data_IF_949594063883
#
_entry.id   IF_949594063883
#
_cell.length_a   1.000
_cell.length_b   1.000
_cell.length_c   1.000
_cell.angle_alpha   90.00
_cell.angle_beta   90.00
_cell.angle_gamma   90.00
#
_symmetry.space_group_name_H-M   'P 1'
#
loop_
_entity.id
_entity.type
_entity.pdbx_description
1 polymer ?
#
# COMPACT_ATOMS: atom_id res chain seq x y z
N UNK A 1 18.40 -96.29 101.28
CA UNK A 1 17.64 -97.49 101.30
C UNK A 1 16.92 -97.84 99.96
N UNK A 2 17.51 -98.55 99.08
CA UNK A 2 17.20 -98.85 97.61
C UNK A 2 15.91 -99.89 98.16
N UNK A 3 15.14 -100.01 96.43
CA UNK A 3 14.63 -101.49 96.17
C UNK A 3 12.91 -101.36 97.32
N UNK A 4 12.03 -101.32 96.46
CA UNK A 4 11.35 -102.01 94.91
C UNK A 4 10.05 -102.21 94.91
N UNK A 5 9.41 -101.61 93.81
CA UNK A 5 8.09 -102.60 93.49
C UNK A 5 7.13 -103.35 94.30
N UNK A 6 6.34 -102.63 93.24
CA UNK A 6 5.10 -103.54 93.03
C UNK A 6 3.64 -102.50 92.41
N UNK A 7 3.75 -101.85 91.23
CA UNK A 7 2.74 -102.67 90.13
C UNK A 7 1.30 -103.02 90.50
N UNK A 8 0.05 -102.50 90.02
CA UNK A 8 -0.21 -101.72 88.72
C UNK A 8 -1.62 -101.76 88.98
N UNK A 9 -2.51 -101.67 87.75
CA UNK A 9 -2.42 -100.09 86.64
C UNK A 9 -3.54 -99.08 86.68
N UNK A 10 -3.63 -98.10 85.95
CA UNK A 10 -5.03 -97.21 86.05
C UNK A 10 -4.68 -96.96 84.18
N UNK A 11 -5.61 -96.41 83.91
CA UNK A 11 -6.50 -96.86 82.21
C UNK A 11 -5.92 -95.61 81.66
N UNK A 12 -5.73 -95.77 80.13
CA UNK A 12 -5.33 -94.72 79.16
C UNK A 12 -5.73 -93.56 78.97
N UNK A 13 -5.27 -92.63 78.87
CA UNK A 13 -6.03 -91.15 78.32
C UNK A 13 -5.80 -91.18 77.08
N UNK A 14 -7.08 -90.09 76.82
CA UNK A 14 -7.31 -89.99 74.88
C UNK A 14 -5.88 -89.16 74.61
N UNK A 15 -5.35 -89.27 73.58
CA UNK A 15 -4.61 -88.60 72.50
C UNK A 15 -5.47 -87.28 72.57
N UNK A 16 -5.21 -86.15 72.61
CA UNK A 16 -5.14 -84.89 72.07
C UNK A 16 -4.65 -84.82 71.38
N UNK A 17 -4.36 -84.21 70.09
CA UNK A 17 -3.66 -83.86 68.83
C UNK A 17 -3.63 -82.18 69.05
N UNK A 18 -2.32 -82.12 68.90
CA UNK A 18 -2.21 -80.64 68.69
C UNK A 18 -2.76 -79.75 67.86
N UNK A 19 -4.03 -78.52 68.07
CA UNK A 19 -4.15 -77.92 66.84
C UNK A 19 -3.01 -77.15 66.78
N UNK A 20 -2.30 -76.99 65.12
CA UNK A 20 -1.50 -76.03 64.94
C UNK A 20 -1.65 -74.77 65.24
N UNK A 21 -1.25 -74.37 66.05
CA UNK A 21 -1.35 -72.82 66.71
C UNK A 21 -0.53 -72.01 64.90
N UNK A 22 -2.05 -71.10 64.75
CA UNK A 22 -1.21 -70.06 63.93
C UNK A 22 0.35 -69.09 64.66
N UNK A 23 1.49 -69.94 64.05
CA UNK A 23 2.71 -69.23 64.37
C UNK A 23 2.11 -67.28 63.82
N UNK A 24 2.42 -66.58 64.11
CA UNK A 24 2.87 -65.11 64.00
C UNK A 24 3.61 -65.07 62.24
N UNK A 25 2.66 -64.15 61.51
CA UNK A 25 3.46 -63.81 60.01
C UNK A 25 4.98 -63.71 60.77
N UNK A 26 5.85 -64.85 60.17
CA UNK A 26 7.32 -64.43 60.26
C UNK A 26 7.64 -62.56 60.07
N UNK A 27 8.56 -62.04 60.89
CA UNK A 27 8.44 -60.68 61.30
C UNK A 27 8.74 -59.98 59.78
N UNK A 28 7.82 -58.82 59.87
CA UNK A 28 7.34 -58.37 58.76
C UNK A 28 9.03 -57.75 58.61
N UNK A 29 10.20 -58.24 57.83
CA UNK A 29 11.33 -57.90 57.14
C UNK A 29 11.09 -56.40 57.13
N UNK A 30 11.34 -55.74 58.22
CA UNK A 30 11.23 -54.53 58.04
C UNK A 30 13.06 -54.30 57.40
N UNK A 31 13.23 -54.46 56.15
CA UNK A 31 14.54 -53.98 55.96
C UNK A 31 14.71 -52.11 55.98
N UNK A 32 14.93 -52.35 57.86
CA UNK A 32 15.08 -50.68 58.16
C UNK A 32 15.85 -49.60 56.79
N UNK A 33 15.29 -48.79 56.93
CA UNK A 33 16.20 -47.61 56.13
C UNK A 33 17.28 -47.27 56.74
N UNK A 34 18.00 -47.90 57.04
CA UNK A 34 19.55 -47.18 57.20
C UNK A 34 19.73 -46.07 56.97
N UNK A 35 20.06 -45.52 58.03
CA UNK A 35 20.34 -43.80 57.56
C UNK A 35 21.01 -43.40 56.04
N UNK A 36 21.88 -44.33 55.96
CA UNK A 36 22.75 -44.35 54.31
C UNK A 36 22.06 -44.64 53.54
N UNK A 37 20.76 -45.97 53.37
CA UNK A 37 19.87 -45.66 52.05
C UNK A 37 18.62 -44.97 52.19
N UNK A 38 18.77 -44.00 53.59
CA UNK A 38 17.69 -43.00 53.52
C UNK A 38 18.01 -41.91 52.82
N UNK A 39 19.47 -41.81 52.54
CA UNK A 39 20.52 -40.48 52.83
C UNK A 39 20.10 -40.91 50.96
N UNK A 40 20.71 -42.19 50.48
CA UNK A 40 20.82 -42.17 49.18
C UNK A 40 19.31 -41.80 48.33
N UNK A 41 17.99 -42.65 48.50
CA UNK A 41 16.84 -41.91 48.44
C UNK A 41 16.34 -40.51 48.34
N UNK A 42 16.93 -40.02 49.25
CA UNK A 42 16.92 -38.27 49.90
C UNK A 42 17.87 -37.80 48.36
N UNK A 43 18.59 -38.19 48.32
CA UNK A 43 20.12 -37.79 47.23
C UNK A 43 19.17 -37.84 45.81
N UNK A 44 19.01 -39.34 45.48
CA UNK A 44 18.44 -39.55 44.35
C UNK A 44 16.77 -39.24 43.92
N UNK A 45 16.09 -38.59 44.83
CA UNK A 45 15.05 -38.27 44.37
C UNK A 45 15.02 -36.30 44.56
N UNK A 46 15.97 -35.83 45.13
CA UNK A 46 16.77 -34.07 45.17
C UNK A 46 17.37 -34.71 43.78
N UNK A 47 18.22 -35.17 43.44
CA UNK A 47 18.68 -34.99 41.97
C UNK A 47 17.59 -34.94 40.65
N UNK A 48 16.46 -35.97 40.73
CA UNK A 48 15.65 -35.70 39.89
C UNK A 48 14.98 -34.69 40.03
N UNK A 49 14.13 -34.42 41.29
CA UNK A 49 14.15 -32.98 41.27
C UNK A 49 13.91 -31.67 40.68
N UNK A 50 16.02 -31.61 41.01
CA UNK A 50 16.59 -30.45 40.42
C UNK A 50 17.04 -30.72 38.94
N UNK A 51 17.22 -32.02 38.34
CA UNK A 51 16.99 -32.07 36.90
C UNK A 51 15.97 -31.79 36.40
N UNK A 52 14.53 -32.39 36.84
CA UNK A 52 13.21 -31.61 36.20
C UNK A 52 13.19 -30.01 36.60
N UNK A 53 13.43 -29.27 37.72
CA UNK A 53 13.61 -27.99 37.83
C UNK A 53 14.43 -27.08 36.74
N UNK A 54 15.57 -27.68 36.73
CA UNK A 54 16.76 -27.21 35.69
C UNK A 54 16.18 -27.38 34.26
N UNK A 55 15.43 -28.53 33.65
CA UNK A 55 14.57 -28.53 32.25
C UNK A 55 13.94 -27.97 32.36
N UNK A 56 12.86 -27.26 33.22
CA UNK A 56 11.67 -26.57 33.08
C UNK A 56 11.93 -24.81 32.76
N UNK A 57 13.40 -24.70 34.01
CA UNK A 57 13.82 -22.77 33.17
C UNK A 57 14.93 -23.75 32.04
N UNK A 58 15.06 -24.53 31.83
CA UNK A 58 15.90 -24.18 30.41
C UNK A 58 14.90 -23.90 28.96
N UNK A 59 13.95 -24.41 29.11
CA UNK A 59 12.64 -24.21 28.37
C UNK A 59 12.24 -23.50 28.65
N UNK A 60 11.55 -22.98 29.72
CA UNK A 60 10.87 -21.68 30.11
C UNK A 60 11.74 -20.22 29.56
N UNK A 61 13.14 -20.58 29.72
CA UNK A 61 14.45 -19.19 29.30
C UNK A 61 14.00 -19.55 27.65
N UNK A 62 14.44 -20.35 27.04
CA UNK A 62 14.14 -20.73 25.57
C UNK A 62 12.90 -20.12 25.30
N UNK A 63 11.81 -20.26 25.77
CA UNK A 63 10.64 -19.88 24.93
C UNK A 63 10.32 -17.84 25.86
N UNK A 64 11.04 -17.65 26.87
CA UNK A 64 11.27 -16.22 27.24
C UNK A 64 12.35 -15.64 25.49
N UNK A 65 13.44 -16.14 25.49
CA UNK A 65 14.45 -15.95 24.30
C UNK A 65 13.67 -15.51 23.25
N UNK A 66 12.66 -16.66 22.36
CA UNK A 66 12.22 -17.03 21.17
C UNK A 66 10.90 -16.29 21.45
N UNK A 67 10.42 -15.90 22.08
CA UNK A 67 8.98 -14.49 22.44
C UNK A 67 10.12 -12.94 22.11
N UNK A 68 11.43 -12.76 22.59
CA UNK A 68 11.92 -11.27 22.21
C UNK A 68 12.36 -11.42 20.81
N UNK A 69 12.62 -12.73 20.58
CA UNK A 69 13.23 -13.05 19.10
C UNK A 69 12.16 -12.55 18.05
N UNK A 70 10.43 -13.11 18.54
CA UNK A 70 9.86 -12.78 17.39
C UNK A 70 8.98 -11.57 17.47
N UNK A 71 9.20 -10.84 18.66
CA UNK A 71 8.23 -9.72 19.00
C UNK A 71 9.01 -8.22 19.32
N UNK A 72 10.87 -9.02 19.25
CA UNK A 72 11.48 -7.74 19.79
C UNK A 72 11.96 -7.26 20.66
N UNK A 73 13.03 -6.58 21.09
CA UNK A 73 13.73 -6.27 22.49
C UNK A 73 12.66 -5.00 22.58
N UNK A 74 12.18 -4.90 23.54
CA UNK A 74 11.68 -3.68 24.17
C UNK A 74 12.58 -2.58 24.31
N UNK A 75 12.32 -1.32 23.57
CA UNK A 75 12.91 0.15 23.34
C UNK A 75 13.63 -0.43 22.36
N UNK A 76 13.97 -1.13 21.54
CA UNK A 76 15.41 -1.64 20.44
C UNK A 76 14.05 -1.60 18.87
N UNK A 77 13.71 -0.63 18.29
CA UNK A 77 12.95 -0.23 17.02
C UNK A 77 14.06 -1.68 15.96
N UNK A 78 12.77 -2.46 15.19
CA UNK A 78 13.17 -3.11 13.86
C UNK A 78 14.08 -4.59 14.57
N UNK A 79 13.98 -4.93 16.36
CA UNK A 79 14.35 -5.95 16.49
C UNK A 79 13.68 -7.33 16.48
N UNK A 80 12.53 -6.83 16.02
CA UNK A 80 11.09 -8.20 15.90
C UNK A 80 11.17 -8.76 14.43
N UNK A 81 11.38 -10.09 14.29
CA UNK A 81 11.55 -10.86 13.08
C UNK A 81 9.69 -11.05 12.17
N UNK A 82 8.88 -10.77 13.29
CA UNK A 82 7.24 -10.92 12.46
C UNK A 82 7.45 -9.71 12.55
N UNK A 83 7.71 -8.03 12.86
CA UNK A 83 7.27 -7.08 12.36
C UNK A 83 8.22 -6.52 10.82
N UNK A 84 9.98 -7.48 10.95
CA UNK A 84 10.44 -7.53 9.44
C UNK A 84 9.95 -8.19 8.33
N UNK A 85 9.05 -9.22 8.87
CA UNK A 85 8.31 -10.50 8.07
C UNK A 85 6.96 -9.31 7.50
N UNK A 86 6.23 -8.93 8.34
CA UNK A 86 5.51 -8.31 7.97
C UNK A 86 5.48 -7.30 7.06
N UNK A 87 6.54 -6.43 7.33
CA UNK A 87 7.53 -5.42 6.41
C UNK A 87 7.60 -6.10 5.09
N UNK A 88 8.36 -6.71 4.91
CA UNK A 88 8.46 -7.65 3.39
C UNK A 88 7.13 -8.02 2.71
N UNK A 89 6.23 -8.65 3.57
CA UNK A 89 4.53 -9.31 2.89
C UNK A 89 3.67 -8.09 1.92
N UNK A 90 4.40 -6.67 3.01
CA UNK A 90 3.44 -5.14 3.01
C UNK A 90 3.90 -5.10 1.51
N UNK A 91 5.55 -4.69 1.48
CA UNK A 91 6.03 -4.03 0.58
C UNK A 91 5.89 -5.12 -1.00
N UNK A 92 6.00 -6.52 -1.15
CA UNK A 92 5.41 -7.39 -2.10
C UNK A 92 3.82 -6.88 -2.25
N UNK A 93 3.49 -6.63 -1.70
CA UNK A 93 2.06 -6.27 -1.76
C UNK A 93 1.34 -5.30 -2.41
N UNK A 94 2.84 -3.75 -2.20
CA UNK A 94 2.24 -2.40 -2.61
C UNK A 94 2.91 -2.84 -3.93
N UNK A 95 4.12 -3.67 -4.37
CA UNK A 95 4.62 -3.70 -5.39
C UNK A 95 3.58 -4.73 -6.63
N UNK A 96 3.01 -5.33 -5.86
CA UNK A 96 1.89 -5.99 -7.11
C UNK A 96 0.67 -4.91 -7.55
N UNK A 97 0.43 -4.14 -5.97
CA UNK A 97 -0.31 -3.12 -6.15
C UNK A 97 -0.18 -2.17 -7.21
N UNK A 98 1.11 -1.40 -7.86
CA UNK A 98 1.69 -0.86 -8.93
C UNK A 98 1.66 -1.14 -9.53
N UNK A 99 1.85 -2.64 -9.77
CA UNK A 99 1.80 -3.02 -11.13
C UNK A 99 0.54 -3.10 -11.72
N UNK A 100 -0.49 -3.77 -10.87
CA UNK A 100 -1.56 -3.59 -11.34
C UNK A 100 -2.44 -1.71 -11.63
N UNK A 101 -2.18 -0.97 -10.90
CA UNK A 101 -2.27 0.22 -11.33
C UNK A 101 -1.17 0.93 -12.28
N UNK A 102 -0.14 0.94 -12.50
CA UNK A 102 0.03 1.21 -13.95
C UNK A 102 -0.76 0.32 -15.27
N UNK A 103 -1.20 -0.91 -15.24
CA UNK A 103 -1.37 -1.56 -16.53
C UNK A 103 -3.10 -0.72 -16.47
N UNK A 104 -4.49 -0.19 -15.07
CA UNK A 104 -5.19 0.11 -15.55
C UNK A 104 -5.92 1.26 -15.03
N UNK A 105 -4.97 2.10 -13.92
CA UNK A 105 -5.35 3.20 -13.24
C UNK A 105 -4.19 4.33 -13.96
N UNK A 106 -3.10 4.26 -13.63
CA UNK A 106 -2.27 5.40 -14.14
C UNK A 106 -2.73 6.22 -15.78
N UNK A 107 -3.51 5.82 -16.55
CA UNK A 107 -3.77 6.08 -17.60
C UNK A 107 -4.53 7.60 -17.15
N UNK A 108 -5.45 7.24 -16.14
CA UNK A 108 -6.32 8.45 -16.08
C UNK A 108 -5.78 9.56 -14.94
N UNK A 109 -5.35 8.63 -14.01
CA UNK A 109 -4.53 9.20 -12.10
C UNK A 109 -3.35 9.67 -12.52
N UNK A 110 -2.85 8.97 -13.30
CA UNK A 110 -1.23 9.64 -13.38
C UNK A 110 -0.55 8.51 -12.71
N UNK A 111 1.09 8.26 -13.18
CA UNK A 111 1.78 7.26 -12.54
C UNK A 111 1.94 7.14 -11.27
N UNK A 112 1.90 8.75 -10.70
CA UNK A 112 2.23 8.63 -9.27
C UNK A 112 0.64 9.39 -8.54
N UNK A 113 -0.62 9.64 -9.01
CA UNK A 113 -1.67 9.56 -8.70
C UNK A 113 -1.61 11.19 -8.86
N UNK A 114 -0.85 12.16 -9.75
CA UNK A 114 -0.87 13.44 -9.79
C UNK A 114 -2.28 13.68 -10.90
N UNK A 115 -3.17 12.55 -11.49
CA UNK A 115 -4.42 13.18 -12.06
C UNK A 115 -4.40 13.15 -13.42
N UNK A 116 -5.12 13.73 -14.22
CA UNK A 116 -5.65 14.00 -15.59
C UNK A 116 -6.75 13.86 -15.78
N UNK A 117 -7.35 12.66 -16.70
CA UNK A 117 -8.42 12.49 -16.81
C UNK A 117 -9.45 11.94 -15.72
N UNK A 118 -8.68 11.38 -15.12
CA UNK A 118 -8.94 11.14 -13.08
C UNK A 118 -8.56 12.02 -12.30
N UNK A 119 -9.34 11.92 -11.35
CA UNK A 119 -9.10 13.00 -10.01
C UNK A 119 -7.56 13.07 -9.79
N UNK A 120 -7.18 13.56 -9.36
CA UNK A 120 -5.87 13.54 -8.15
C UNK A 120 -5.97 12.63 -6.93
N UNK A 121 -5.22 12.01 -7.05
CA UNK A 121 -5.07 10.51 -5.64
C UNK A 121 -4.04 10.51 -4.99
N UNK A 122 -2.95 11.63 -5.08
CA UNK A 122 -1.75 12.20 -4.04
C UNK A 122 -2.08 13.04 -2.98
N UNK A 123 -3.65 14.14 -3.47
CA UNK A 123 -3.46 14.64 -2.68
C UNK A 123 -4.22 14.27 -1.23
N UNK A 124 -3.28 14.28 -0.19
CA UNK A 124 -3.74 14.06 1.20
C UNK A 124 -4.54 15.18 1.70
N UNK A 125 -4.47 16.28 1.51
CA UNK A 125 -5.48 17.25 2.55
C UNK A 125 -6.86 17.08 1.71
N UNK A 126 -6.78 16.67 0.41
CA UNK A 126 -8.16 16.68 0.19
C UNK A 126 -8.63 15.24 0.34
N UNK A 127 -7.97 14.37 -0.23
CA UNK A 127 -8.18 13.01 0.18
C UNK A 127 -8.42 12.44 1.32
N UNK A 128 -8.24 12.81 2.89
CA UNK A 128 -8.18 12.75 4.00
C UNK A 128 -9.29 11.88 4.56
N UNK A 129 -10.80 11.82 4.27
CA UNK A 129 -11.37 10.87 4.15
C UNK A 129 -11.77 10.25 2.99
N UNK A 130 -11.24 9.90 2.12
CA UNK A 130 -11.68 9.21 0.73
C UNK A 130 -10.51 8.05 0.65
N UNK A 131 -9.07 8.34 1.72
CA UNK A 131 -8.16 7.27 1.42
C UNK A 131 -7.82 6.19 2.43
N UNK A 132 -9.42 6.11 3.02
CA UNK A 132 -9.65 4.89 3.58
C UNK A 132 -9.95 3.47 3.34
N UNK A 133 -9.57 2.22 3.57
CA UNK A 133 -9.61 1.59 2.62
C UNK A 133 -11.10 0.87 2.18
N UNK A 134 -11.99 1.41 3.39
CA UNK A 134 -13.22 0.88 2.80
C UNK A 134 -14.08 1.82 2.04
N UNK A 135 -13.47 2.86 2.04
CA UNK A 135 -14.16 4.08 0.65
C UNK A 135 -13.37 3.24 -0.47
N UNK A 136 -12.17 3.28 -0.53
CA UNK A 136 -11.31 2.67 -1.75
C UNK A 136 -11.95 1.48 -2.41
N UNK A 137 -12.16 0.44 -1.68
CA UNK A 137 -12.76 -0.65 -1.98
C UNK A 137 -14.69 -0.46 -2.69
N UNK A 138 -15.22 0.27 -1.91
CA UNK A 138 -16.50 0.37 -2.78
C UNK A 138 -16.53 1.33 -4.15
N UNK A 139 -15.79 2.51 -4.20
CA UNK A 139 -15.30 2.86 -5.06
C UNK A 139 -14.35 1.92 -6.16
N UNK A 140 -13.98 1.06 -5.61
CA UNK A 140 -13.46 0.04 -7.20
C UNK A 140 -14.05 -0.90 -7.19
N UNK A 141 -15.17 -0.92 -6.10
CA UNK A 141 -16.32 -2.43 -6.08
C UNK A 141 -17.74 -1.98 -7.07
N UNK A 142 -17.91 -0.60 -6.62
CA UNK A 142 -18.91 0.30 -7.50
C UNK A 142 -18.89 0.93 -8.64
N UNK A 143 -17.55 1.09 -8.80
CA UNK A 143 -16.93 1.97 -9.54
C UNK A 143 -17.37 3.53 -9.35
N UNK A 144 -16.74 4.68 -10.67
CA UNK A 144 -16.46 5.70 -9.69
C UNK A 144 -18.06 6.48 -9.77
N UNK A 145 -19.14 5.72 -9.78
CA UNK A 145 -20.74 6.31 -9.87
C UNK A 145 -20.60 6.05 -8.26
N UNK A 146 -19.89 5.71 -7.02
CA UNK A 146 -19.60 5.64 -6.07
C UNK A 146 -19.20 7.19 -5.31
N UNK A 147 -18.38 7.81 -6.44
CA UNK A 147 -18.04 8.91 -6.09
C UNK A 147 -19.28 10.12 -6.75
N UNK A 148 -19.87 10.87 -5.50
CA UNK A 148 -20.60 11.91 -5.89
C UNK A 148 -22.25 11.34 -6.69
N UNK A 149 -22.12 10.06 -7.05
CA UNK A 149 -23.56 9.35 -7.61
C UNK A 149 -23.46 9.70 -8.53
N UNK A 150 -22.42 10.38 -9.43
CA UNK A 150 -22.32 10.06 -10.85
C UNK A 150 -22.72 9.13 -11.79
N UNK A 151 -23.82 9.13 -12.36
CA UNK A 151 -23.94 7.92 -13.00
C UNK A 151 -23.42 7.74 -14.73
N UNK A 152 -22.43 8.96 -15.21
CA UNK A 152 -21.59 9.20 -16.02
C UNK A 152 -19.79 9.30 -15.89
N UNK A 153 -19.92 8.87 -14.62
CA UNK A 153 -18.25 8.27 -14.02
C UNK A 153 -17.64 7.27 -15.77
N UNK A 154 -16.62 7.96 -15.87
CA UNK A 154 -15.63 7.08 -16.68
C UNK A 154 -15.00 5.94 -15.72
N UNK A 155 -14.77 6.36 -14.25
CA UNK A 155 -14.33 4.90 -14.08
C UNK A 155 -14.94 3.92 -13.92
N UNK A 156 -15.00 3.02 -14.52
CA UNK A 156 -15.70 2.26 -14.29
C UNK A 156 -15.49 1.14 -13.60
N UNK A 157 -16.24 -0.19 -13.15
CA UNK A 157 -16.13 -1.19 -11.98
C UNK A 157 -14.64 -1.79 -11.94
N UNK A 158 -14.25 -2.04 -10.91
CA UNK A 158 -12.90 -2.86 -10.75
C UNK A 158 -13.42 -4.04 -10.42
N UNK A 159 -14.37 -4.44 -9.26
CA UNK A 159 -13.94 -6.09 -8.92
C UNK A 159 -15.03 -6.70 -9.42
N UNK A 160 -14.37 -8.04 -9.69
CA UNK A 160 -14.86 -8.81 -10.16
C UNK A 160 -16.16 -9.77 -9.69
N UNK A 161 -16.58 -9.32 -8.30
CA UNK A 161 -17.95 -9.84 -7.60
C UNK A 161 -18.94 -8.48 -8.62
N UNK A 162 -18.56 -7.30 -9.07
CA UNK A 162 -19.88 -6.57 -9.69
C UNK A 162 -19.53 -6.40 -11.17
N UNK A 163 -18.85 -7.14 -11.97
CA UNK A 163 -18.54 -7.01 -13.08
C UNK A 163 -17.24 -6.55 -14.18
N UNK A 164 -16.24 -6.47 -13.04
CA UNK A 164 -14.90 -5.57 -13.44
C UNK A 164 -13.88 -7.27 -13.22
N UNK A 165 -12.41 -6.67 -13.73
CA UNK A 165 -11.93 -7.74 -14.07
C UNK A 165 -11.00 -8.11 -13.07
N UNK A 166 -11.22 -7.86 -11.67
CA UNK A 166 -10.22 -7.60 -10.97
C UNK A 166 -10.78 -8.45 -9.54
N UNK A 167 -10.01 -9.81 -9.52
CA UNK A 167 -10.54 -10.42 -7.69
C UNK A 167 -9.96 -9.46 -6.54
N UNK A 168 -10.46 -9.83 -5.62
CA UNK A 168 -10.79 -9.51 -4.10
C UNK A 168 -9.26 -8.98 -3.97
N UNK A 169 -8.24 -10.10 -3.96
CA UNK A 169 -6.50 -9.67 -3.86
C UNK A 169 -6.25 -8.89 -4.13
N UNK A 170 -6.60 -8.55 -5.78
CA UNK A 170 -6.30 -8.00 -6.44
C UNK A 170 -6.36 -6.51 -6.38
N UNK A 171 -8.06 -6.23 -5.54
CA UNK A 171 -8.09 -5.35 -4.99
C UNK A 171 -7.32 -4.53 -4.25
N UNK A 172 -7.18 -5.75 -2.94
CA UNK A 172 -6.65 -5.02 -1.86
C UNK A 172 -5.49 -4.90 -2.38
N UNK A 173 -4.70 -5.41 -3.14
CA UNK A 173 -3.49 -4.68 -3.38
C UNK A 173 -3.15 -3.51 -4.15
N UNK A 174 -3.97 -2.88 -4.69
CA UNK A 174 -4.16 -1.80 -5.14
C UNK A 174 -4.35 -0.99 -4.88
N UNK A 175 -5.66 -1.14 -3.19
CA UNK A 175 -5.67 -0.47 -2.22
C UNK A 175 -4.09 0.20 -1.54
N UNK A 176 -3.17 -1.10 -1.21
CA UNK A 176 -2.51 -0.98 -0.63
C UNK A 176 -0.78 -0.18 -1.46
N UNK A 177 -1.10 -0.13 -2.61
CA UNK A 177 -0.48 0.82 -3.46
C UNK A 177 -1.03 2.51 -3.20
N UNK A 178 -2.08 2.73 -3.92
CA UNK A 178 -2.90 3.83 -3.61
C UNK A 178 -2.38 4.74 -2.05
N UNK A 179 -2.75 3.95 -1.28
CA UNK A 179 -2.41 4.34 0.32
C UNK A 179 -0.86 4.30 0.62
N UNK A 180 -0.14 3.72 -0.38
CA UNK A 180 1.72 3.45 0.13
C UNK A 180 2.30 4.76 0.23
N UNK A 181 2.69 4.92 1.03
CA UNK A 181 4.02 6.12 1.95
C UNK A 181 5.01 6.50 0.93
N UNK A 182 5.41 7.57 0.80
CA UNK A 182 6.78 7.58 0.02
C UNK A 182 7.99 7.59 1.17
N UNK A 183 7.99 6.38 2.13
CA UNK A 183 9.14 6.07 2.34
C UNK A 183 8.73 4.27 2.16
N UNK A 184 7.62 3.96 1.61
CA UNK A 184 7.42 2.96 1.21
C UNK A 184 8.42 3.01 -0.56
N UNK A 185 9.56 2.27 -0.20
CA UNK A 185 9.99 1.95 -1.45
C UNK A 185 9.89 0.34 -2.30
N UNK A 186 9.88 0.41 -3.15
CA UNK A 186 9.79 -1.20 -3.79
C UNK A 186 10.25 -0.89 -5.81
N UNK A 187 11.34 -1.83 -5.58
CA UNK A 187 11.91 -2.02 -7.15
C UNK A 187 11.18 -3.16 -8.04
N UNK A 188 10.88 -2.41 -8.55
CA UNK A 188 9.80 -2.76 -9.82
C UNK A 188 10.48 -2.93 -11.27
N UNK A 189 10.16 -3.53 -12.49
CA UNK A 189 10.40 -3.83 -13.71
C UNK A 189 9.64 -2.45 -14.85
N UNK A 190 10.26 -1.47 -15.22
CA UNK A 190 9.90 -0.43 -16.14
C UNK A 190 9.24 -1.47 -17.15
N UNK A 191 7.88 -1.54 -17.75
CA UNK A 191 7.36 -2.39 -19.08
C UNK A 191 7.43 -1.51 -20.28
N UNK A 192 8.71 -0.20 -20.29
CA UNK A 192 8.65 0.37 -21.24
C UNK A 192 10.56 0.26 -22.00
N UNK A 193 11.12 -0.19 -20.34
CA UNK A 193 12.83 -0.15 -20.90
C UNK A 193 13.43 -1.83 -20.61
N UNK A 194 12.36 -2.32 -19.79
CA UNK A 194 12.65 -3.72 -19.15
C UNK A 194 13.48 -3.52 -17.67
N UNK A 195 13.80 -2.20 -17.44
CA UNK A 195 15.14 -2.12 -16.00
C UNK A 195 14.49 -2.17 -15.14
N UNK A 196 15.22 -2.66 -13.50
CA UNK A 196 14.66 -2.48 -12.84
C UNK A 196 14.96 -0.92 -11.98
N UNK A 197 13.48 -0.10 -11.53
CA UNK A 197 13.63 0.87 -11.19
C UNK A 197 13.08 0.65 -9.94
N UNK A 198 13.52 1.95 -9.37
CA UNK A 198 13.33 2.18 -7.64
C UNK A 198 11.68 3.22 -7.61
N UNK A 199 10.78 2.59 -7.21
CA UNK A 199 9.45 3.43 -6.85
C UNK A 199 9.28 3.77 -5.70
N UNK A 200 8.86 4.60 -4.97
CA UNK A 200 7.74 5.01 -3.89
C UNK A 200 6.67 5.33 -4.30
N UNK A 201 5.91 5.18 -3.12
CA UNK A 201 4.26 5.54 -2.78
C UNK A 201 4.31 7.36 -2.86
N UNK A 202 3.34 7.77 -2.57
CA UNK A 202 3.11 9.52 -2.93
C UNK A 202 2.33 10.11 -1.60
N UNK A 203 2.24 9.16 -0.62
CA UNK A 203 1.66 9.77 1.01
C UNK A 203 2.90 9.65 1.57
N UNK A 204 2.43 11.30 2.13
CA UNK A 204 3.34 11.76 3.49
C UNK A 204 3.11 11.02 4.43
N UNK A 205 3.50 10.40 5.33
CA UNK A 205 3.59 10.07 6.81
C UNK A 205 3.54 11.06 8.08
N UNK A 206 4.07 11.97 7.52
CA UNK A 206 4.41 13.58 8.38
C UNK A 206 3.34 14.47 8.14
N UNK A 207 2.69 14.09 6.82
CA UNK A 207 1.58 15.06 6.86
C UNK A 207 0.31 15.68 7.79
N UNK A 208 0.26 16.64 8.43
CA UNK A 208 -0.82 17.07 9.19
C UNK A 208 -1.69 17.99 8.55
N UNK A 209 -2.97 17.56 8.18
CA UNK A 209 -3.96 19.03 7.79
C UNK A 209 -3.89 20.30 8.48
N UNK A 210 -3.97 21.07 7.62
CA UNK A 210 -4.06 22.37 8.13
C UNK A 210 -5.07 22.16 9.74
N UNK A 211 -5.47 23.30 10.55
CA UNK A 211 -6.16 22.93 11.86
C UNK A 211 -7.62 23.35 11.26
N UNK A 212 -7.45 23.91 10.46
CA UNK A 212 -9.19 24.41 10.00
C UNK A 212 -9.49 24.08 8.19
N UNK A 213 -8.95 23.26 8.15
CA UNK A 213 -9.22 22.40 7.00
C UNK A 213 -10.28 21.44 6.67
N UNK A 214 -11.22 21.73 6.18
CA UNK A 214 -12.60 20.98 5.91
C UNK A 214 -12.81 20.02 5.04
N UNK A 215 -13.00 18.87 5.61
CA UNK A 215 -13.08 17.54 4.46
C UNK A 215 -13.54 18.26 3.66
N UNK A 216 -12.88 17.65 2.18
CA UNK A 216 -13.74 18.14 0.81
C UNK A 216 -15.05 17.56 0.67
N UNK A 217 -16.41 18.13 0.21
CA UNK A 217 -17.16 17.36 -0.18
C UNK A 217 -17.13 16.52 -0.90
N UNK A 218 -18.29 14.95 -0.16
CA UNK A 218 -18.12 13.90 -0.77
C UNK A 218 -18.35 14.19 -2.68
N UNK A 219 -19.15 15.28 -2.97
CA UNK A 219 -18.99 15.77 -4.63
C UNK A 219 -18.13 16.12 -4.85
N UNK A 220 -16.84 15.71 -5.58
CA UNK A 220 -15.58 16.25 -5.55
C UNK A 220 -15.73 17.31 -6.69
N UNK A 221 -16.77 17.42 -7.50
CA UNK A 221 -17.18 17.80 -9.21
C UNK A 221 -15.83 19.49 -8.93
N UNK A 222 -16.11 20.23 -7.68
CA UNK A 222 -15.72 21.93 -7.70
C UNK A 222 -14.43 21.84 -7.38
N UNK A 223 -13.73 20.72 -6.25
CA UNK A 223 -12.70 20.48 -6.17
C UNK A 223 -11.65 20.12 -6.75
N UNK A 224 -12.01 19.81 -8.20
CA UNK A 224 -11.61 19.28 -9.99
C UNK A 224 -11.51 20.64 -10.61
N UNK A 225 -12.37 21.65 -9.90
CA UNK A 225 -11.59 22.87 -10.97
C UNK A 225 -10.20 23.57 -9.90
N UNK A 226 -9.06 23.04 -9.91
CA UNK A 226 -8.21 23.95 -9.40
C UNK A 226 -8.24 25.38 -9.06
N UNK A 227 -8.97 25.42 -7.96
CA UNK A 227 -8.82 26.53 -6.93
C UNK A 227 -7.31 27.44 -7.40
N UNK A 228 -6.61 28.67 -7.61
CA UNK A 228 -5.99 29.15 -7.97
C UNK A 228 -6.13 29.83 -6.28
N UNK A 229 -4.71 29.58 -5.80
CA UNK A 229 -4.61 30.11 -4.29
C UNK A 229 -4.72 31.57 -4.40
N UNK A 230 -5.29 32.27 -3.31
CA UNK A 230 -5.79 33.86 -3.54
C UNK A 230 -4.36 34.55 -2.95
N UNK A 231 -4.02 35.09 -4.65
CA UNK A 231 -3.10 36.43 -4.27
C UNK A 231 -3.80 37.51 -4.18
N UNK A 232 -3.45 38.45 -3.96
CA UNK A 232 -4.33 39.86 -3.31
C UNK A 232 -4.68 40.23 -4.48
N UNK A 233 -6.57 40.52 -4.13
CA UNK A 233 -7.12 41.98 -4.58
C UNK A 233 -6.71 42.71 -6.21
N UNK A 234 -7.31 42.20 -6.83
CA UNK A 234 -7.66 43.36 -7.97
C UNK A 234 -7.94 42.65 -9.42
N UNK A 235 -8.92 43.41 -9.42
CA UNK A 235 -9.83 43.44 -10.63
C UNK A 235 -10.32 42.36 -10.85
N UNK A 236 -11.92 42.14 -11.26
CA UNK A 236 -12.59 41.27 -11.66
C UNK A 236 -12.98 41.28 -13.28
N UNK A 237 -12.41 40.29 -13.75
CA UNK A 237 -12.74 40.30 -15.52
C UNK A 237 -13.87 39.21 -15.68
N UNK A 238 -14.51 39.54 -16.75
CA UNK A 238 -15.85 38.54 -17.22
C UNK A 238 -14.96 37.87 -17.99
N UNK A 239 -15.64 36.51 -18.81
CA UNK A 239 -15.18 35.70 -20.07
C UNK A 239 -15.31 36.51 -20.73
N UNK A 240 -14.16 36.67 -21.50
CA UNK A 240 -14.68 37.50 -22.81
C UNK A 240 -14.35 36.42 -23.78
N UNK A 241 -15.10 36.72 -25.44
CA UNK A 241 -15.17 35.98 -26.46
C UNK A 241 -13.90 36.27 -27.14
N UNK A 242 -13.24 34.88 -27.95
CA UNK A 242 -12.14 34.37 -28.42
C UNK A 242 -11.58 35.71 -28.97
N UNK A 243 -10.10 35.80 -28.93
CA UNK A 243 -9.34 36.96 -29.18
C UNK A 243 -9.04 36.79 -30.88
N UNK A 244 -9.75 37.32 -31.68
CA UNK A 244 -9.78 37.37 -33.67
C UNK A 244 -8.47 38.99 -33.12
N UNK A 245 -7.29 38.72 -33.22
CA UNK A 245 -6.53 39.87 -33.45
C UNK A 245 -5.43 39.43 -34.76
N UNK A 246 -5.45 40.77 -35.98
CA UNK A 246 -4.92 40.21 -37.20
C UNK A 246 -3.16 40.65 -36.96
N UNK A 247 -2.30 40.69 -37.75
CA UNK A 247 -1.05 40.80 -38.55
C UNK A 247 -0.09 40.74 -37.62
N UNK A 248 0.81 39.86 -37.39
CA UNK A 248 2.20 39.59 -36.22
C UNK A 248 1.95 39.24 -35.03
N UNK A 249 0.38 38.59 -34.35
CA UNK A 249 -0.06 38.76 -33.10
C UNK A 249 1.27 37.76 -32.78
N UNK A 250 1.48 37.69 -31.31
CA UNK A 250 1.79 37.07 -29.86
C UNK A 250 0.53 36.30 -29.56
N UNK A 251 0.13 35.46 -29.66
CA UNK A 251 -1.09 34.16 -28.71
C UNK A 251 -0.05 33.85 -27.57
N UNK A 252 -1.47 33.64 -26.72
CA UNK A 252 -1.06 32.89 -25.41
C UNK A 252 -1.45 31.27 -25.53
N UNK A 253 -1.17 30.16 -25.60
CA UNK A 253 -1.33 28.84 -25.14
C UNK A 253 -0.89 28.36 -23.97
N UNK A 254 -2.01 28.35 -23.04
CA UNK A 254 -1.90 27.72 -21.85
C UNK A 254 -1.86 26.18 -21.64
N UNK A 255 -1.11 25.65 -20.87
CA UNK A 255 -0.80 24.08 -20.95
C UNK A 255 -1.76 23.99 -19.33
N UNK A 256 -2.63 23.00 -18.77
CA UNK A 256 -3.09 23.12 -18.05
C UNK A 256 -4.32 21.96 -17.71
N UNK A 257 -4.07 21.36 -16.70
CA UNK A 257 -4.44 19.15 -16.38
C UNK A 257 -4.28 18.88 -18.08
N UNK A 258 -3.13 18.62 -18.52
CA UNK A 258 -2.71 17.87 -19.53
C UNK A 258 -4.30 18.03 -20.39
N UNK A 259 -4.54 19.62 -20.75
CA UNK A 259 -5.18 20.09 -21.72
C UNK A 259 -4.32 21.73 -22.32
N UNK A 260 -4.81 22.19 -23.77
CA UNK A 260 -4.64 23.46 -23.50
C UNK A 260 -6.01 23.96 -23.33
N UNK A 261 -5.61 25.42 -22.88
CA UNK A 261 -6.65 25.73 -22.65
C UNK A 261 -7.33 26.29 -24.13
N UNK A 262 -7.25 26.20 -24.84
CA UNK A 262 -8.02 26.84 -26.19
C UNK A 262 -7.99 25.57 -27.11
N UNK A 263 -9.19 25.17 -27.52
CA UNK A 263 -9.51 24.22 -28.64
C UNK A 263 -9.13 24.82 -30.08
N UNK A 264 -9.44 26.32 -30.20
CA UNK A 264 -9.16 26.43 -32.03
C UNK A 264 -8.22 27.59 -31.68
N UNK A 265 -7.19 28.03 -32.99
CA UNK A 265 -6.22 29.11 -32.52
C UNK A 265 -6.63 29.46 -34.26
N UNK A 266 -6.66 30.55 -34.51
CA UNK A 266 -6.53 31.41 -35.71
C UNK A 266 -5.60 32.72 -35.95
N UNK A 267 -4.90 32.56 -37.24
CA UNK A 267 -3.48 33.60 -37.69
C UNK A 267 -3.64 33.71 -38.98
N UNK A 268 -2.77 34.80 -39.34
CA UNK A 268 -3.13 35.50 -40.52
C UNK A 268 -2.55 34.53 -41.58
N UNK A 269 -2.74 34.45 -43.03
CA UNK A 269 -2.01 33.40 -43.71
C UNK A 269 -0.74 34.36 -44.44
N UNK A 270 0.60 33.45 -44.55
CA UNK A 270 1.46 34.25 -45.19
C UNK A 270 1.91 34.94 -43.91
N UNK A 271 1.85 35.21 -43.05
CA UNK A 271 2.96 36.14 -41.96
C UNK A 271 3.41 34.48 -41.03
N UNK A 272 4.49 35.21 -40.40
CA UNK A 272 5.09 34.83 -39.25
C UNK A 272 4.24 35.58 -37.65
N UNK A 273 4.05 34.53 -36.56
CA UNK A 273 4.00 34.78 -35.44
C UNK A 273 4.24 34.36 -34.20
N UNK A 274 3.92 34.68 -33.17
CA UNK A 274 4.86 34.21 -32.00
C UNK A 274 3.62 33.43 -31.01
N UNK A 275 3.80 32.30 -30.82
CA UNK A 275 3.37 31.71 -29.69
C UNK A 275 4.25 31.73 -28.26
N UNK A 276 3.45 32.18 -27.16
CA UNK A 276 3.86 32.14 -25.61
C UNK A 276 3.55 31.21 -25.11
N UNK A 277 3.47 30.29 -24.91
CA UNK A 277 3.27 28.85 -24.32
C UNK A 277 3.76 29.02 -23.15
N UNK A 278 2.45 28.63 -22.38
CA UNK A 278 2.87 28.90 -20.74
C UNK A 278 2.52 27.49 -20.05
N UNK A 279 3.11 26.64 -19.29
CA UNK A 279 2.99 25.69 -18.53
C UNK A 279 2.56 25.56 -17.40
N UNK A 280 1.63 25.30 -16.58
CA UNK A 280 0.76 25.40 -15.55
C UNK A 280 0.44 24.14 -14.94
N UNK A 281 1.24 23.17 -15.26
CA UNK A 281 1.27 22.14 -14.65
C UNK A 281 2.64 21.57 -14.13
N UNK A 282 2.67 22.12 -12.92
CA UNK A 282 3.68 21.38 -12.11
C UNK A 282 4.42 20.29 -12.24
N UNK A 283 5.63 19.67 -12.24
CA UNK A 283 5.74 18.50 -12.52
C UNK A 283 5.62 17.96 -14.29
N UNK A 284 4.84 18.17 -15.27
CA UNK A 284 4.57 17.58 -16.08
C UNK A 284 5.28 18.24 -17.55
N UNK A 285 5.75 17.34 -18.20
CA UNK A 285 6.42 18.39 -19.67
C UNK A 285 5.45 18.09 -20.76
N UNK A 286 5.56 19.42 -21.05
CA UNK A 286 4.57 20.07 -21.87
C UNK A 286 5.43 20.89 -23.02
N UNK A 287 4.68 20.93 -24.63
CA UNK A 287 4.92 21.44 -25.73
C UNK A 287 3.76 21.86 -26.21
N UNK A 288 4.42 22.71 -27.33
CA UNK A 288 3.37 22.88 -28.46
C UNK A 288 3.86 22.95 -29.77
N UNK A 289 3.92 21.95 -30.25
CA UNK A 289 4.26 21.27 -32.46
C UNK A 289 3.43 21.70 -33.11
N UNK A 290 3.09 21.77 -33.67
CA UNK A 290 2.46 22.49 -35.31
C UNK A 290 2.28 21.12 -36.77
N UNK A 291 1.12 20.48 -36.56
CA UNK A 291 1.32 19.29 -37.99
C UNK A 291 0.30 19.80 -39.00
N UNK A 292 0.19 19.53 -40.01
CA UNK A 292 -0.50 19.47 -41.24
C UNK A 292 -1.98 18.65 -40.47
N UNK A 293 -2.85 18.95 -41.15
CA UNK A 293 -4.41 17.79 -41.33
C UNK A 293 -5.29 18.76 -40.70
N UNK A 294 -5.80 17.95 -39.05
CA UNK A 294 -6.93 17.87 -38.33
C UNK A 294 -6.59 17.36 -37.10
N UNK A 295 -7.83 17.45 -36.02
CA UNK A 295 -7.61 17.10 -34.64
C UNK A 295 -7.89 15.96 -34.50
N UNK A 296 -8.84 15.09 -35.63
CA UNK A 296 -8.99 14.20 -36.33
C UNK A 296 -7.87 12.87 -36.51
N UNK A 297 -7.15 13.81 -37.48
CA UNK A 297 -5.89 13.16 -38.35
C UNK A 297 -4.70 14.29 -38.73
N UNK A 298 -3.73 14.16 -37.70
CA UNK A 298 -2.70 15.01 -37.50
C UNK A 298 -1.81 14.36 -38.36
N UNK A 299 -1.32 15.36 -39.19
CA UNK A 299 -0.55 14.48 -40.63
C UNK A 299 0.96 14.89 -40.29
N UNK A 300 2.15 15.52 -41.02
CA UNK A 300 3.54 15.87 -41.14
C UNK A 300 3.77 17.32 -39.76
N UNK A 301 4.43 17.02 -38.99
CA UNK A 301 5.05 18.19 -38.49
C UNK A 301 6.01 19.20 -39.52
N UNK A 302 5.18 20.55 -39.01
CA UNK A 302 5.61 21.45 -39.70
C UNK A 302 6.63 22.36 -38.57
N UNK A 303 6.47 22.16 -37.28
CA UNK A 303 6.77 23.16 -35.98
C UNK A 303 7.31 22.39 -34.74
N UNK A 304 8.04 21.85 -33.90
CA UNK A 304 8.68 21.60 -32.91
C UNK A 304 8.83 22.74 -31.76
N UNK A 305 8.10 22.59 -30.72
CA UNK A 305 8.57 23.69 -29.48
C UNK A 305 9.25 22.71 -28.41
N UNK A 306 10.30 23.30 -27.70
CA UNK A 306 10.75 22.50 -27.03
C UNK A 306 10.01 21.58 -25.85
N UNK A 307 10.17 21.00 -25.48
CA UNK A 307 9.27 20.21 -23.94
C UNK A 307 10.32 20.31 -22.87
N UNK A 308 9.62 20.58 -22.02
CA UNK A 308 10.04 21.46 -20.78
C UNK A 308 8.85 21.65 -19.44
N UNK A 309 9.91 20.71 -18.20
CA UNK A 309 8.61 20.14 -16.88
C UNK A 309 8.40 21.28 -16.13
N UNK A 310 7.03 21.28 -15.80
CA UNK A 310 6.76 21.97 -14.79
C UNK A 310 6.23 23.67 -14.97
N UNK A 311 6.21 24.46 -14.01
CA UNK A 311 5.28 26.00 -14.30
C UNK A 311 6.49 26.69 -14.73
N UNK A 312 6.46 27.17 -15.86
CA UNK A 312 7.57 27.67 -17.04
C UNK A 312 6.63 28.24 -18.30
N UNK A 313 7.05 29.28 -18.95
CA UNK A 313 6.77 29.97 -19.78
C UNK A 313 7.82 30.37 -21.17
N UNK A 314 7.63 29.60 -22.20
CA UNK A 314 8.63 29.73 -23.30
C UNK A 314 7.85 30.46 -24.64
N UNK A 315 8.46 31.41 -25.42
CA UNK A 315 7.79 32.00 -26.29
C UNK A 315 8.63 31.65 -27.72
N UNK A 316 7.81 31.33 -28.39
CA UNK A 316 8.65 30.65 -30.11
C UNK A 316 7.58 31.64 -31.06
N UNK A 317 8.80 31.68 -31.93
CA UNK A 317 8.34 32.09 -33.50
C UNK A 317 8.09 31.71 -34.39
N UNK A 318 7.07 31.53 -34.31
CA UNK A 318 6.22 30.15 -35.62
C UNK A 318 6.48 30.99 -36.94
N UNK A 319 7.41 30.03 -38.36
CA UNK A 319 7.18 30.62 -39.67
C UNK A 319 5.69 31.19 -40.32
N UNK A 320 6.04 31.99 -41.31
CA UNK A 320 4.67 31.86 -41.70
C UNK A 320 3.98 30.29 -42.63
N UNK A 321 2.48 30.28 -42.59
CA UNK A 321 1.69 29.40 -42.82
C UNK A 321 1.10 29.83 -44.23
N UNK A 322 0.92 28.56 -44.89
CA UNK A 322 -0.36 29.52 -46.05
C UNK A 322 -1.32 29.26 -45.79
N UNK A 323 -2.79 29.68 -46.08
CA UNK A 323 -4.06 29.93 -45.91
C UNK A 323 -4.63 28.01 -45.44
N UNK A 324 -4.94 27.42 -44.59
CA UNK A 324 -5.54 26.39 -44.56
C UNK A 324 -5.60 25.76 -42.82
N UNK A 325 -5.86 24.01 -42.79
CA UNK A 325 -6.41 24.14 -41.59
C UNK A 325 -5.01 22.94 -40.96
N UNK A 326 -4.48 23.82 -40.05
CA UNK A 326 -3.33 22.29 -39.21
C UNK A 326 -3.69 22.31 -37.46
N UNK A 327 -3.40 21.66 -36.92
CA UNK A 327 -3.24 20.96 -35.52
C UNK A 327 -2.04 21.50 -35.00
N UNK A 328 -2.37 22.00 -33.68
CA UNK A 328 -1.58 22.57 -32.46
C UNK A 328 -1.55 21.16 -31.38
N UNK A 329 -0.01 20.38 -30.98
CA UNK A 329 -0.26 19.12 -30.31
C UNK A 329 0.90 19.55 -29.82
N UNK A 330 0.34 18.87 -28.13
CA UNK A 330 1.70 18.32 -27.42
C UNK A 330 2.19 17.13 -27.49
N UNK A 331 3.28 17.07 -28.20
CA UNK A 331 4.10 15.97 -28.21
C UNK A 331 3.76 14.62 -27.41
N UNK A 332 4.11 14.87 -26.20
CA UNK A 332 4.23 14.31 -25.19
C UNK A 332 2.89 13.91 -24.56
N UNK A 333 1.59 14.39 -24.94
CA UNK A 333 0.57 13.94 -24.59
C UNK A 333 -0.51 13.95 -26.10
N UNK A 334 -0.38 12.87 -26.79
CA UNK A 334 -1.10 12.32 -28.14
C UNK A 334 -2.86 13.43 -28.32
N UNK A 335 -3.44 13.14 -27.08
CA UNK A 335 -4.90 13.82 -27.10
C UNK A 335 -4.62 15.11 -26.52
N UNK A 336 -3.47 16.29 -26.38
CA UNK A 336 -3.73 17.24 -26.17
C UNK A 336 -3.62 18.00 -27.59
N UNK A 337 -4.82 18.34 -28.18
CA UNK A 337 -4.63 18.83 -29.83
C UNK A 337 -5.70 19.86 -29.31
N UNK A 338 -5.55 20.98 -30.48
CA UNK A 338 -6.20 22.02 -30.89
C UNK A 338 -5.99 22.64 -32.72
N UNK A 339 -6.90 22.94 -32.76
CA UNK A 339 -7.15 23.43 -34.13
C UNK A 339 -6.70 24.31 -34.80
N UNK A 340 -5.67 24.55 -35.52
CA UNK A 340 -5.26 26.04 -35.58
C UNK A 340 -5.71 26.22 -37.44
N UNK A 341 -6.28 27.48 -37.54
CA UNK A 341 -6.98 27.94 -38.86
C UNK A 341 -5.82 28.76 -39.16
N UNK A 342 -5.29 28.82 -40.38
CA UNK A 342 -4.85 29.89 -41.14
C UNK A 342 -5.37 30.79 -42.41
N UNK A 343 -6.03 32.13 -41.85
CA UNK A 343 -6.79 32.57 -43.15
C UNK A 343 -6.14 34.33 -43.68
#
# INVERSE_FOLDING_TARGET
>A
MTDEQRNLPAPSEKRVTPTPRLSSPAPIQTHGLTAERAAKIVSQSGSSRMAALLGVAIVTLFVIVYAFYDQGLPGVVGSSRLEAAREEQYLETVKRGYNLYEANCARCHGAQGQGGIGPVLSDQGKLLSHLTPSYLMNVLTVGGRYICGDANSLMGVWADTNGGPLNYREIEELIAWVRASNTDEVEVRDPATGELVKITGWRDPAYVPAADATPVPACWKDAFAVSPSPMPSGGSVSPSVAPSGGAGGSYTIVAMGVKFDLTTLTVDAGKSFQIVFDNQDAGIPHNVAIHEGSVTSVGKELYLGAIFPGIAQQTYDIPAFNAGNYVFICTVHPNMVGALTVK
#
